data_IF_568225178810
#
_entry.id   IF_568225178810
#
_cell.length_a   1.000
_cell.length_b   1.000
_cell.length_c   1.000
_cell.angle_alpha   90.00
_cell.angle_beta   90.00
_cell.angle_gamma   90.00
#
_symmetry.space_group_name_H-M   'P 1'
#
loop_
_entity.id
_entity.type
_entity.pdbx_description
1 polymer ?
#
# COMPACT_ATOMS: atom_id res chain seq x y z
N UNK A 1 -44.11 -42.97 24.51
CA UNK A 1 -43.50 -43.38 25.82
C UNK A 1 -42.13 -43.33 25.67
N UNK A 2 -40.83 -42.58 26.33
CA UNK A 2 -39.76 -42.87 26.55
C UNK A 2 -39.20 -41.38 26.21
N UNK A 3 -38.61 -40.44 26.55
CA UNK A 3 -37.42 -39.65 26.51
C UNK A 3 -36.06 -39.57 26.87
N UNK A 4 -35.34 -39.22 25.62
CA UNK A 4 -34.24 -39.37 25.94
C UNK A 4 -33.14 -37.79 25.88
N UNK A 5 -33.23 -37.30 27.02
CA UNK A 5 -32.17 -36.06 27.53
C UNK A 5 -30.84 -35.95 26.30
N UNK A 6 -30.93 -34.64 25.73
CA UNK A 6 -29.66 -34.35 25.38
C UNK A 6 -29.45 -33.43 25.85
N UNK A 7 -28.09 -33.78 26.13
CA UNK A 7 -27.01 -32.82 26.91
C UNK A 7 -26.78 -31.81 26.02
N UNK A 8 -26.31 -30.63 25.87
CA UNK A 8 -26.34 -29.32 25.05
C UNK A 8 -24.49 -29.14 25.93
N UNK A 9 -23.64 -30.11 24.91
CA UNK A 9 -21.89 -29.26 25.58
C UNK A 9 -21.63 -28.07 24.63
N UNK A 10 -21.68 -27.24 25.40
CA UNK A 10 -21.10 -25.80 25.49
C UNK A 10 -19.87 -25.92 24.60
N UNK A 11 -19.64 -26.17 23.48
CA UNK A 11 -18.06 -25.39 22.60
C UNK A 11 -17.58 -24.18 22.81
N UNK A 12 -17.16 -23.76 23.88
CA UNK A 12 -16.37 -22.40 23.77
C UNK A 12 -15.23 -22.24 22.66
N UNK A 13 -15.77 -21.26 21.57
CA UNK A 13 -14.90 -20.98 20.91
C UNK A 13 -13.60 -20.04 21.08
N UNK A 14 -12.57 -20.59 20.89
CA UNK A 14 -11.27 -20.10 21.68
C UNK A 14 -11.21 -18.69 20.30
N UNK A 15 -11.89 -17.37 20.64
CA UNK A 15 -11.26 -16.39 20.41
C UNK A 15 -9.78 -15.80 20.00
N UNK A 16 -9.33 -15.49 19.30
CA UNK A 16 -7.67 -15.10 19.26
C UNK A 16 -7.54 -13.77 20.42
N UNK A 17 -6.51 -13.92 21.24
CA UNK A 17 -6.05 -12.93 21.69
C UNK A 17 -4.91 -12.12 21.27
N UNK A 18 -5.87 -11.21 20.99
CA UNK A 18 -5.17 -9.77 20.55
C UNK A 18 -5.57 -8.84 20.82
N UNK A 19 -5.91 -8.02 21.86
CA UNK A 19 -6.18 -6.79 22.62
C UNK A 19 -5.45 -6.38 23.75
N UNK A 20 -4.71 -6.20 24.15
CA UNK A 20 -4.31 -5.25 24.74
C UNK A 20 -5.17 -4.69 26.05
N UNK A 21 -4.36 -5.02 27.37
CA UNK A 21 -4.26 -4.75 28.87
C UNK A 21 -4.36 -3.02 28.88
N UNK A 22 -5.37 -2.60 29.58
CA UNK A 22 -5.34 -1.33 30.54
C UNK A 22 -6.60 -1.16 31.41
N UNK A 23 -7.05 -1.56 32.42
CA UNK A 23 -7.70 -1.45 33.02
C UNK A 23 -7.31 -1.54 34.69
N UNK A 24 -7.10 -0.72 35.28
CA UNK A 24 -6.93 -0.14 36.51
C UNK A 24 -8.15 -0.39 37.43
N UNK A 25 -8.35 -1.47 38.35
CA UNK A 25 -9.42 -1.27 39.50
C UNK A 25 -9.14 -0.36 40.72
N UNK A 26 -10.20 0.42 40.83
CA UNK A 26 -9.86 1.91 41.99
C UNK A 26 -11.01 0.95 42.75
N UNK A 27 -11.36 -0.20 43.69
CA UNK A 27 -12.20 -0.26 45.04
C UNK A 27 -12.13 1.12 46.01
N UNK A 28 -13.52 1.21 46.12
CA UNK A 28 -13.97 2.79 47.20
C UNK A 28 -13.83 2.57 48.65
N UNK A 29 -13.75 3.44 49.03
CA UNK A 29 -14.42 4.27 50.13
C UNK A 29 -15.00 4.99 50.78
N UNK A 30 -16.13 4.97 50.86
CA UNK A 30 -17.39 6.40 51.16
C UNK A 30 -16.44 6.47 52.56
N UNK A 31 -16.50 8.04 52.83
CA UNK A 31 -16.19 8.29 54.08
C UNK A 31 -17.26 10.00 54.43
N UNK A 32 -18.03 10.13 54.24
CA UNK A 32 -19.10 11.55 54.97
C UNK A 32 -18.07 12.79 55.78
N UNK A 33 -18.13 13.98 55.34
CA UNK A 33 -18.23 14.51 56.18
C UNK A 33 -18.61 16.11 55.68
N UNK A 34 -19.09 16.72 56.47
CA UNK A 34 -20.55 18.17 56.38
C UNK A 34 -18.92 19.52 56.52
N UNK A 35 -19.37 20.33 55.46
CA UNK A 35 -19.38 21.90 55.87
C UNK A 35 -18.01 22.40 55.16
N UNK A 36 -18.23 23.27 54.66
CA UNK A 36 -18.58 25.00 54.47
C UNK A 36 -17.66 25.57 53.41
N UNK A 37 -18.63 26.39 52.99
CA UNK A 37 -18.62 27.69 52.34
C UNK A 37 -17.10 28.20 51.12
N UNK A 38 -17.37 28.37 50.40
CA UNK A 38 -17.26 29.51 49.39
C UNK A 38 -15.77 29.20 49.05
N UNK A 39 -15.51 29.40 47.64
CA UNK A 39 -14.70 29.12 46.79
C UNK A 39 -15.25 29.04 45.07
N UNK A 40 -15.55 30.26 44.32
CA UNK A 40 -15.20 30.26 43.03
C UNK A 40 -14.38 29.54 42.48
N UNK A 41 -14.22 28.45 41.53
CA UNK A 41 -13.78 27.65 41.01
C UNK A 41 -14.16 28.12 39.84
N UNK A 42 -12.87 28.65 38.87
CA UNK A 42 -12.95 28.97 37.85
C UNK A 42 -12.70 27.66 36.96
N UNK A 43 -13.13 27.43 35.93
CA UNK A 43 -13.39 25.89 34.68
C UNK A 43 -12.38 25.48 34.82
N UNK A 44 -11.34 24.84 34.21
CA UNK A 44 -10.20 23.97 34.14
C UNK A 44 -10.24 24.09 32.67
N UNK A 45 -9.04 25.22 33.08
CA UNK A 45 -8.88 25.44 31.41
C UNK A 45 -8.44 24.27 30.42
N UNK A 46 -8.78 23.70 29.51
CA UNK A 46 -8.49 22.76 28.96
C UNK A 46 -7.04 22.91 27.87
N UNK A 47 -6.33 22.48 28.62
CA UNK A 47 -4.64 22.33 27.58
C UNK A 47 -4.95 21.88 26.15
N UNK A 48 -4.59 22.57 25.77
CA UNK A 48 -4.68 21.82 23.88
C UNK A 48 -3.57 20.40 24.06
N UNK A 49 -4.25 19.50 23.28
CA UNK A 49 -3.41 18.38 23.18
C UNK A 49 -1.79 18.96 23.10
N UNK A 50 -0.60 17.86 23.10
CA UNK A 50 0.71 18.29 22.86
C UNK A 50 1.03 18.36 21.11
N UNK A 51 1.32 19.61 20.63
CA UNK A 51 1.46 19.81 19.37
C UNK A 51 2.23 18.19 18.61
N UNK A 52 1.84 17.72 18.28
CA UNK A 52 2.24 16.04 17.22
C UNK A 52 3.68 17.15 16.46
N UNK A 53 4.78 16.39 17.00
CA UNK A 53 5.97 16.51 16.47
C UNK A 53 6.02 16.29 14.91
N UNK A 54 5.84 17.35 14.34
CA UNK A 54 6.56 17.62 12.85
C UNK A 54 7.92 16.45 12.58
N UNK A 55 7.73 15.73 12.32
CA UNK A 55 8.98 14.70 11.82
C UNK A 55 10.08 15.80 10.94
N UNK A 56 11.26 16.02 10.90
CA UNK A 56 12.22 16.61 9.86
C UNK A 56 11.75 16.33 8.54
N UNK A 57 11.93 17.33 7.39
CA UNK A 57 12.02 17.08 6.41
C UNK A 57 13.06 16.36 5.45
N UNK A 58 13.31 15.31 5.10
CA UNK A 58 14.46 14.88 4.79
C UNK A 58 15.14 15.76 4.24
N UNK A 59 16.38 16.06 4.52
CA UNK A 59 17.42 16.56 4.12
C UNK A 59 17.57 17.06 2.27
N UNK A 60 17.82 17.92 2.21
CA UNK A 60 17.86 18.31 0.85
C UNK A 60 19.12 18.50 0.02
N UNK A 61 18.97 17.44 -0.65
CA UNK A 61 20.57 16.80 -1.55
C UNK A 61 20.70 18.28 -2.48
N UNK A 62 22.67 18.57 -2.49
CA UNK A 62 23.09 19.69 -2.85
C UNK A 62 23.08 19.40 -4.78
N UNK A 63 23.00 20.22 -5.45
CA UNK A 63 22.88 20.21 -6.78
C UNK A 63 23.69 19.35 -7.40
N UNK A 64 25.39 19.25 -6.74
CA UNK A 64 25.65 18.12 -7.93
C UNK A 64 25.73 16.79 -7.31
N UNK A 65 25.10 16.39 -6.53
CA UNK A 65 24.60 15.03 -6.20
C UNK A 65 23.33 14.31 -5.97
N UNK A 66 22.66 15.19 -7.60
CA UNK A 66 21.26 15.07 -7.64
C UNK A 66 21.04 13.73 -8.84
N UNK A 67 20.36 12.81 -8.08
CA UNK A 67 19.83 11.79 -9.12
C UNK A 67 19.53 11.96 -10.49
N UNK A 68 20.15 10.94 -11.22
CA UNK A 68 20.17 10.92 -12.89
C UNK A 68 18.14 11.36 -12.91
N UNK A 69 17.39 10.56 -12.25
CA UNK A 69 15.93 10.20 -12.62
C UNK A 69 15.35 11.49 -12.20
N UNK A 70 14.87 12.34 -13.06
CA UNK A 70 13.64 13.55 -13.02
C UNK A 70 12.60 12.83 -12.71
N UNK A 71 11.41 13.26 -11.44
CA UNK A 71 10.13 12.83 -11.43
C UNK A 71 9.66 14.05 -11.92
N UNK A 72 8.06 13.47 -12.11
CA UNK A 72 7.00 14.23 -12.84
C UNK A 72 7.19 15.97 -12.12
N UNK A 73 7.07 16.17 -10.98
CA UNK A 73 7.46 16.92 -10.20
C UNK A 73 8.99 17.75 -10.74
N UNK A 74 10.18 17.42 -11.02
CA UNK A 74 10.87 17.91 -11.25
C UNK A 74 11.15 18.39 -12.52
N UNK A 75 10.22 17.55 -12.75
CA UNK A 75 9.81 18.00 -14.99
C UNK A 75 9.08 19.50 -15.29
N UNK A 76 7.81 19.21 -14.31
CA UNK A 76 6.94 20.13 -14.07
C UNK A 76 7.46 22.10 -13.94
N UNK A 77 8.91 21.52 -12.80
CA UNK A 77 9.55 22.87 -12.43
C UNK A 77 10.87 23.04 -13.42
N UNK A 78 11.35 22.21 -14.25
CA UNK A 78 12.02 22.38 -15.33
C UNK A 78 11.35 22.98 -16.44
N UNK A 79 10.50 22.70 -16.74
CA UNK A 79 9.38 23.25 -17.87
C UNK A 79 8.68 24.73 -17.55
N UNK A 80 8.97 25.08 -16.10
CA UNK A 80 8.46 26.26 -15.75
C UNK A 80 6.87 26.39 -15.47
N UNK A 81 6.73 25.17 -14.89
CA UNK A 81 5.47 25.33 -14.46
C UNK A 81 3.97 25.06 -15.41
N UNK A 82 4.56 25.11 -16.67
CA UNK A 82 3.57 25.87 -17.81
C UNK A 82 2.08 24.14 -17.39
N UNK A 83 1.78 23.65 -16.84
CA UNK A 83 1.16 22.59 -17.50
C UNK A 83 0.32 23.47 -15.92
N UNK A 84 0.61 23.93 -14.91
CA UNK A 84 -0.02 24.62 -13.91
C UNK A 84 -0.39 25.95 -13.89
N UNK A 85 -0.20 26.59 -15.10
CA UNK A 85 -0.23 28.15 -15.08
C UNK A 85 -1.69 28.62 -15.05
N UNK A 86 -1.85 29.66 -14.22
CA UNK A 86 -2.97 30.10 -13.98
C UNK A 86 -4.27 29.58 -13.31
N UNK A 87 -3.49 27.99 -12.64
CA UNK A 87 -4.90 27.18 -12.30
C UNK A 87 -4.85 27.27 -10.55
N UNK A 88 -6.12 27.02 -9.72
CA UNK A 88 -5.96 26.79 -8.59
C UNK A 88 -6.13 25.40 -8.25
N UNK A 89 -5.39 24.79 -7.56
CA UNK A 89 -4.77 23.75 -7.48
C UNK A 89 -5.46 22.73 -5.98
N UNK A 90 -5.74 21.85 -6.08
CA UNK A 90 -5.80 21.00 -5.43
C UNK A 90 -4.41 19.78 -5.47
N UNK A 91 -4.23 19.10 -4.38
CA UNK A 91 -2.64 18.17 -4.40
C UNK A 91 -3.30 17.04 -3.38
N UNK A 92 -3.48 16.35 -4.07
CA UNK A 92 -3.58 14.53 -3.45
C UNK A 92 -1.86 14.18 -3.01
N UNK A 93 -1.51 13.95 -2.11
CA UNK A 93 0.02 13.61 -1.90
C UNK A 93 0.13 12.63 -0.63
N UNK A 94 1.12 12.62 -0.38
CA UNK A 94 1.61 12.17 0.91
C UNK A 94 2.98 12.70 1.31
N UNK A 95 3.56 11.74 2.65
CA UNK A 95 4.89 11.92 2.51
C UNK A 95 6.22 12.11 1.68
N UNK A 96 6.16 10.86 0.74
CA UNK A 96 6.99 10.48 -0.01
C UNK A 96 7.04 11.46 -1.10
N UNK A 97 5.32 12.47 -1.36
CA UNK A 97 5.54 13.27 -2.61
C UNK A 97 6.83 14.52 -2.26
N UNK A 98 7.93 13.98 -2.63
CA UNK A 98 8.70 14.97 -3.28
C UNK A 98 9.83 14.78 -4.13
N UNK A 99 10.27 16.19 -4.55
CA UNK A 99 11.32 15.95 -5.58
C UNK A 99 12.62 15.30 -5.48
N UNK A 100 13.44 15.45 -6.66
CA UNK A 100 14.67 14.30 -6.66
C UNK A 100 15.73 14.72 -5.56
N UNK A 101 15.53 16.35 -5.17
CA UNK A 101 16.30 16.80 -3.86
C UNK A 101 15.91 16.65 -2.23
N UNK A 102 14.18 15.88 -2.65
CA UNK A 102 13.92 15.56 -0.93
C UNK A 102 13.14 16.98 -0.87
N UNK A 103 12.87 18.15 -1.04
CA UNK A 103 11.93 18.78 -1.15
C UNK A 103 10.37 18.61 -1.70
N UNK A 104 9.33 18.91 -0.83
CA UNK A 104 8.09 18.74 -0.34
C UNK A 104 7.26 19.34 -1.56
N UNK A 105 6.92 18.42 -2.62
CA UNK A 105 5.48 18.58 -3.28
C UNK A 105 4.95 20.10 -3.05
N UNK A 106 4.63 20.02 -2.00
CA UNK A 106 3.86 20.84 -1.17
C UNK A 106 3.89 22.43 -1.31
N UNK A 107 5.87 22.08 -0.89
CA UNK A 107 6.58 23.52 -0.93
C UNK A 107 6.71 23.93 -2.43
N UNK A 108 6.91 22.62 -3.38
CA UNK A 108 7.51 23.13 -4.73
C UNK A 108 5.88 23.85 -5.10
N UNK A 109 4.66 23.37 -5.73
CA UNK A 109 4.13 23.84 -6.06
C UNK A 109 3.60 25.26 -5.69
N UNK A 110 3.69 25.49 -3.66
CA UNK A 110 3.27 26.68 -3.25
C UNK A 110 4.33 28.14 -4.14
N UNK A 111 5.37 27.33 -4.17
CA UNK A 111 6.51 28.56 -5.16
C UNK A 111 6.16 28.99 -6.27
N UNK A 112 5.32 27.87 -7.24
CA UNK A 112 5.37 27.99 -8.54
C UNK A 112 4.44 29.24 -8.87
N UNK A 113 4.81 30.13 -9.85
CA UNK A 113 4.52 30.83 -10.50
C UNK A 113 2.67 30.69 -10.86
N UNK A 114 2.31 32.04 -10.65
CA UNK A 114 1.19 32.47 -11.51
C UNK A 114 -0.06 30.44 -11.34
N UNK A 115 0.36 30.29 -10.60
CA UNK A 115 -0.64 29.05 -9.47
C UNK A 115 -0.98 28.97 -8.59
N UNK A 116 -2.23 28.34 -7.74
CA UNK A 116 -2.02 28.89 -6.48
C UNK A 116 -2.93 27.72 -5.75
N UNK A 117 -2.11 27.25 -5.15
CA UNK A 117 -2.23 25.76 -4.17
C UNK A 117 -3.16 25.75 -2.63
N UNK A 118 -4.62 25.29 -2.90
CA UNK A 118 -5.20 25.79 -2.11
C UNK A 118 -6.20 24.89 -0.89
N UNK A 119 -5.71 23.76 -1.71
CA UNK A 119 -6.19 22.69 -0.53
C UNK A 119 -5.21 21.21 -0.72
N UNK A 120 -5.35 20.40 -0.03
CA UNK A 120 -4.13 19.18 0.02
C UNK A 120 -5.95 17.80 0.15
N UNK A 121 -5.06 16.90 -0.50
CA UNK A 121 -6.02 15.27 0.29
C UNK A 121 -5.06 14.93 0.42
N UNK A 122 -5.52 13.97 2.07
CA UNK A 122 -4.39 12.57 1.90
C UNK A 122 -4.90 11.41 1.90
N UNK A 123 -4.31 10.49 1.30
CA UNK A 123 -4.49 8.83 1.23
C UNK A 123 -4.28 8.84 2.54
N UNK A 124 -4.65 6.89 2.31
CA UNK A 124 -4.23 6.66 3.46
C UNK A 124 -2.74 6.29 4.02
N UNK A 125 -2.78 6.16 5.49
CA UNK A 125 -1.34 6.73 6.39
C UNK A 125 -1.60 8.35 6.46
N UNK A 126 -2.61 9.16 5.85
CA UNK A 126 -2.48 10.38 6.12
C UNK A 126 -1.33 11.49 5.25
N UNK A 127 -1.04 12.67 5.43
CA UNK A 127 0.24 13.63 4.53
C UNK A 127 1.51 12.54 5.27
N UNK A 128 1.46 12.65 6.66
CA UNK A 128 2.78 12.84 7.03
C UNK A 128 3.10 11.53 6.83
N UNK A 129 2.43 10.38 6.41
CA UNK A 129 2.53 8.76 6.25
C UNK A 129 2.69 7.98 7.64
N UNK A 130 2.11 8.83 9.13
CA UNK A 130 2.40 8.57 10.37
C UNK A 130 0.72 7.45 11.00
N UNK A 131 0.24 7.72 10.24
CA UNK A 131 -1.42 7.44 10.41
C UNK A 131 -1.11 5.72 10.17
N UNK A 132 -1.81 5.01 11.40
CA UNK A 132 -1.43 3.41 11.06
C UNK A 132 -2.44 3.16 10.23
N UNK A 133 -1.76 2.09 8.97
CA UNK A 133 -2.71 1.93 8.16
C UNK A 133 -4.57 0.62 8.65
N UNK A 134 -5.09 1.08 8.12
CA UNK A 134 -6.56 1.02 8.22
C UNK A 134 -6.95 1.67 9.38
N UNK A 135 -6.72 2.84 10.04
CA UNK A 135 -6.62 3.82 10.72
C UNK A 135 -7.73 5.04 10.27
N UNK A 136 -8.77 5.17 10.16
CA UNK A 136 -9.46 6.41 9.68
C UNK A 136 -9.12 7.77 10.29
N UNK A 137 -9.03 8.65 9.78
CA UNK A 137 -8.74 10.21 10.28
C UNK A 137 -9.42 10.97 9.96
N UNK A 138 -9.64 12.10 10.21
CA UNK A 138 -10.05 13.29 10.08
C UNK A 138 -9.82 14.43 8.67
N UNK A 139 -10.72 15.78 8.52
CA UNK A 139 -10.41 16.56 8.09
C UNK A 139 -9.21 17.94 8.84
N UNK A 140 -8.16 18.03 8.41
CA UNK A 140 -7.39 18.91 9.11
C UNK A 140 -6.88 20.29 8.60
N UNK A 141 -5.95 20.89 9.54
CA UNK A 141 -5.41 22.12 8.83
C UNK A 141 -4.24 21.66 8.93
N UNK A 142 -2.83 22.23 7.31
CA UNK A 142 -1.52 21.65 7.78
C UNK A 142 -1.44 22.78 8.57
N UNK A 143 -0.23 22.00 9.20
CA UNK A 143 0.49 23.42 10.50
C UNK A 143 1.23 23.83 9.76
N UNK A 144 2.04 23.50 8.75
CA UNK A 144 3.42 24.20 8.00
C UNK A 144 2.61 25.31 7.31
N UNK A 145 1.21 25.35 6.31
CA UNK A 145 0.72 26.24 5.47
C UNK A 145 -0.29 26.82 5.54
N UNK A 146 -1.19 26.37 6.83
CA UNK A 146 -2.21 26.58 6.77
C UNK A 146 -3.54 26.44 5.82
N UNK A 147 -3.05 25.19 4.96
CA UNK A 147 -4.25 25.16 3.80
C UNK A 147 -5.21 23.86 4.49
N UNK A 148 -6.52 24.04 4.49
CA UNK A 148 -7.32 22.69 4.27
C UNK A 148 -6.54 21.52 3.94
N UNK A 149 -6.53 19.90 4.94
CA UNK A 149 -6.13 19.03 4.39
C UNK A 149 -7.50 18.34 4.50
N UNK A 150 -7.90 17.54 2.94
CA UNK A 150 -9.32 16.43 3.40
C UNK A 150 -9.01 15.05 3.10
N UNK A 151 -9.45 14.85 4.20
CA UNK A 151 -9.31 13.04 4.33
C UNK A 151 -9.88 12.02 3.39
N UNK A 152 -9.09 11.30 2.54
CA UNK A 152 -9.21 10.43 1.18
C UNK A 152 -9.79 9.22 2.19
N UNK A 153 -9.36 8.68 3.14
CA UNK A 153 -9.42 7.63 4.44
C UNK A 153 -10.55 7.73 5.24
N UNK A 154 -11.62 7.68 5.69
CA UNK A 154 -12.50 8.33 6.13
C UNK A 154 -13.40 7.89 6.24
N UNK A 155 -14.73 9.21 6.26
CA UNK A 155 -15.84 8.81 5.77
C UNK A 155 -16.05 9.48 3.85
N UNK A 156 -14.75 9.94 3.80
CA UNK A 156 -15.65 10.25 1.87
C UNK A 156 -13.81 9.28 1.27
N UNK A 157 -13.98 8.52 0.52
CA UNK A 157 -12.86 7.93 -0.35
C UNK A 157 -12.68 8.64 -1.59
N UNK A 158 -12.80 9.52 -1.94
CA UNK A 158 -12.94 10.24 -2.95
C UNK A 158 -13.28 11.94 -2.55
N UNK A 159 -12.50 13.14 -3.83
CA UNK A 159 -13.10 14.41 -3.49
C UNK A 159 -14.50 15.35 -3.11
N UNK A 160 -15.16 15.17 -2.75
CA UNK A 160 -16.40 15.77 -2.94
C UNK A 160 -16.29 16.76 -3.05
N UNK A 161 -17.76 16.93 -4.40
CA UNK A 161 -18.41 18.56 -4.88
C UNK A 161 -17.84 19.38 -4.09
N UNK A 162 -18.38 19.94 -3.16
CA UNK A 162 -17.62 20.82 -2.17
C UNK A 162 -16.04 21.33 -1.97
N UNK A 163 -15.76 20.10 -1.98
CA UNK A 163 -13.73 20.11 -1.81
C UNK A 163 -13.45 20.28 -3.65
N UNK A 164 -14.20 19.78 -4.31
CA UNK A 164 -13.54 20.56 -5.71
C UNK A 164 -14.41 21.72 -6.35
N UNK A 165 -15.18 22.28 -5.38
CA UNK A 165 -15.81 23.76 -6.21
C UNK A 165 -14.59 24.60 -6.34
N UNK A 166 -14.63 25.76 -7.58
CA UNK A 166 -13.30 26.50 -7.78
C UNK A 166 -12.37 25.56 -8.11
N UNK A 167 -11.94 24.71 -7.44
CA UNK A 167 -10.36 24.27 -8.45
C UNK A 167 -10.41 24.00 -9.57
N UNK A 168 -9.28 24.06 -10.25
CA UNK A 168 -9.02 24.37 -11.97
C UNK A 168 -8.90 22.55 -12.26
N UNK A 169 -7.82 22.45 -11.44
CA UNK A 169 -7.10 21.05 -11.34
C UNK A 169 -6.66 20.42 -10.02
N UNK A 170 -6.67 19.27 -9.68
CA UNK A 170 -6.41 18.01 -9.08
C UNK A 170 -4.51 17.98 -9.77
N UNK A 171 -4.19 17.98 -8.84
CA UNK A 171 -2.36 17.58 -9.31
C UNK A 171 -1.81 16.29 -8.28
N UNK A 172 -1.72 14.83 -8.93
CA UNK A 172 -2.01 14.25 -8.39
C UNK A 172 -0.05 13.76 -7.76
N UNK A 173 0.50 13.36 -6.65
CA UNK A 173 2.18 13.26 -6.57
C UNK A 173 1.86 11.84 -5.28
N UNK A 174 1.98 10.44 -5.91
CA UNK A 174 1.89 9.65 -4.83
C UNK A 174 3.04 8.80 -5.34
N UNK A 175 3.97 8.04 -4.93
CA UNK A 175 4.64 6.99 -4.50
C UNK A 175 4.10 5.61 -4.48
N UNK A 176 3.69 4.86 -5.72
CA UNK A 176 3.57 3.86 -5.20
C UNK A 176 4.04 2.86 -5.36
N UNK A 177 3.86 1.08 -4.41
CA UNK A 177 5.02 0.46 -4.52
C UNK A 177 4.86 -0.86 -5.19
N UNK A 178 4.08 -0.80 -6.75
CA UNK A 178 3.94 -1.74 -7.87
C UNK A 178 3.16 -2.99 -7.55
N UNK A 179 2.43 -2.92 -6.46
CA UNK A 179 1.73 -3.85 -6.02
C UNK A 179 0.11 -3.82 -6.07
N UNK A 180 -0.75 -4.29 -6.31
CA UNK A 180 -2.44 -3.69 -6.75
C UNK A 180 -2.81 -3.54 -5.79
N UNK A 181 -2.73 -4.40 -4.66
CA UNK A 181 -3.06 -4.24 -3.08
C UNK A 181 -3.18 -3.15 -2.26
N UNK A 182 -1.92 -2.12 -2.86
CA UNK A 182 -1.08 -0.98 -2.15
C UNK A 182 -2.41 -0.26 -2.54
N UNK A 183 -3.36 0.79 -1.66
CA UNK A 183 -3.90 1.53 -1.69
C UNK A 183 -4.08 2.63 -2.73
N UNK A 184 -2.70 2.90 -2.82
CA UNK A 184 -2.65 4.57 -3.69
C UNK A 184 -2.94 4.55 -5.09
N UNK A 185 -2.79 3.50 -5.76
CA UNK A 185 -3.47 3.42 -7.39
C UNK A 185 -5.15 3.47 -7.22
N UNK A 186 -5.74 3.22 -6.24
CA UNK A 186 -7.38 3.43 -6.06
C UNK A 186 -7.67 4.33 -5.63
N UNK A 187 -6.71 5.63 -4.84
CA UNK A 187 -6.92 6.94 -4.68
C UNK A 187 -7.00 7.45 -5.72
N UNK A 188 -5.94 7.62 -6.62
CA UNK A 188 -5.96 8.16 -8.06
C UNK A 188 -7.04 7.76 -8.44
N UNK A 189 -7.69 6.83 -8.96
CA UNK A 189 -8.54 6.20 -9.61
C UNK A 189 -9.66 6.95 -9.14
N UNK A 190 -10.21 6.87 -7.64
CA UNK A 190 -11.28 7.54 -7.12
C UNK A 190 -11.49 9.31 -6.97
N UNK A 191 -10.01 10.03 -7.35
CA UNK A 191 -9.99 10.84 -7.52
C UNK A 191 -10.14 11.61 -9.05
N UNK A 192 -9.77 10.65 -9.54
CA UNK A 192 -10.17 11.07 -11.36
C UNK A 192 -11.43 10.92 -11.59
N UNK A 193 -11.95 9.87 -10.79
CA UNK A 193 -13.29 9.42 -11.25
C UNK A 193 -14.30 10.93 -10.63
N UNK A 194 -13.94 11.56 -9.71
CA UNK A 194 -14.49 12.71 -8.82
C UNK A 194 -14.16 13.74 -9.77
N UNK A 195 -12.76 14.00 -9.82
CA UNK A 195 -12.79 15.47 -11.03
C UNK A 195 -12.99 15.18 -12.26
N UNK A 196 -13.52 14.13 -12.77
CA UNK A 196 -14.08 14.08 -14.04
C UNK A 196 -15.13 14.02 -13.90
N UNK A 197 -16.52 13.76 -12.76
CA UNK A 197 -17.59 13.76 -12.93
C UNK A 197 -17.75 15.54 -12.61
N UNK A 198 -16.85 16.27 -11.82
CA UNK A 198 -17.29 17.87 -11.90
C UNK A 198 -16.42 18.68 -12.76
N UNK A 199 -16.06 18.02 -13.95
CA UNK A 199 -15.44 18.80 -14.84
C UNK A 199 -13.68 19.35 -14.39
N UNK A 200 -13.09 18.76 -13.16
CA UNK A 200 -12.15 19.37 -12.74
C UNK A 200 -10.98 18.74 -13.51
N UNK A 201 -9.82 19.34 -13.82
CA UNK A 201 -8.97 18.32 -14.95
C UNK A 201 -7.99 17.71 -13.46
N UNK A 202 -7.28 16.52 -13.77
CA UNK A 202 -6.33 15.56 -12.96
C UNK A 202 -5.05 15.85 -13.79
N UNK A 203 -4.04 16.32 -13.29
CA UNK A 203 -2.55 16.47 -13.05
C UNK A 203 -1.79 15.14 -12.52
N UNK A 204 -1.22 14.53 -13.59
CA UNK A 204 -0.48 13.04 -12.41
C UNK A 204 1.01 13.67 -12.77
N UNK A 205 1.57 14.42 -11.65
CA UNK A 205 3.29 13.81 -11.56
C UNK A 205 3.77 12.47 -11.43
N UNK A 206 4.36 11.83 -12.47
CA UNK A 206 4.66 10.44 -12.84
C UNK A 206 5.84 10.12 -11.97
N UNK A 207 5.63 8.58 -11.34
CA UNK A 207 6.96 8.57 -10.31
C UNK A 207 7.27 6.78 -10.69
N UNK A 208 8.45 6.67 -10.55
CA UNK A 208 9.06 5.55 -10.38
C UNK A 208 8.41 3.99 -10.20
N UNK A 209 7.74 2.88 -11.25
CA UNK A 209 7.41 2.26 -10.26
C UNK A 209 8.40 1.28 -9.84
N UNK A 210 8.97 1.25 -8.42
CA UNK A 210 10.11 0.62 -7.74
C UNK A 210 10.34 -0.77 -8.07
N UNK A 211 9.50 -2.09 -8.49
CA UNK A 211 9.72 -2.83 -8.82
C UNK A 211 10.04 -2.89 -10.53
N UNK A 212 10.27 -2.12 -11.08
CA UNK A 212 10.41 -1.97 -12.32
C UNK A 212 9.05 -1.66 -13.33
N UNK A 213 9.22 -1.95 -14.66
CA UNK A 213 8.13 -1.73 -15.38
C UNK A 213 7.61 -3.47 -15.94
N UNK A 214 9.08 -4.34 -15.94
CA UNK A 214 8.96 -5.57 -16.56
C UNK A 214 8.39 -6.77 -15.76
N UNK A 215 8.52 -6.44 -14.90
CA UNK A 215 7.93 -7.59 -13.58
C UNK A 215 6.35 -7.72 -13.54
N UNK A 216 5.93 -8.61 -14.24
CA UNK A 216 4.24 -8.73 -14.01
C UNK A 216 3.74 -9.80 -13.77
N UNK A 217 3.22 -9.97 -12.23
CA UNK A 217 3.24 -11.33 -11.79
C UNK A 217 1.89 -11.34 -10.83
N UNK A 218 1.34 -12.64 -10.90
CA UNK A 218 0.38 -12.87 -9.84
C UNK A 218 -1.00 -12.86 -10.02
N UNK A 219 -2.34 -13.47 -9.91
CA UNK A 219 -3.36 -13.37 -10.30
C UNK A 219 -3.84 -12.07 -10.57
N UNK A 220 -4.30 -11.66 -11.74
CA UNK A 220 -5.42 -10.58 -12.36
C UNK A 220 -6.63 -10.65 -11.71
N UNK A 221 -6.91 -9.58 -11.06
CA UNK A 221 -7.89 -9.32 -10.28
C UNK A 221 -9.58 -9.74 -11.03
N UNK A 222 -10.25 -10.75 -10.14
CA UNK A 222 -11.71 -11.23 -10.78
C UNK A 222 -12.39 -10.11 -10.53
N UNK A 223 -13.49 -9.80 -11.85
CA UNK A 223 -14.50 -8.37 -11.88
C UNK A 223 -15.23 -8.12 -10.81
N UNK A 224 -15.57 -9.40 -9.57
CA UNK A 224 -16.63 -8.80 -9.10
C UNK A 224 -15.98 -9.07 -7.64
N UNK A 225 -14.40 -9.07 -7.26
CA UNK A 225 -13.53 -8.26 -6.59
C UNK A 225 -12.75 -6.82 -6.57
N UNK A 226 -13.37 -6.04 -6.93
CA UNK A 226 -12.94 -4.51 -7.25
C UNK A 226 -13.08 -3.56 -5.99
N UNK A 227 -12.70 -3.43 -5.24
CA UNK A 227 -12.18 -2.39 -3.84
C UNK A 227 -11.25 -1.64 -3.94
N UNK A 228 -11.18 -1.41 -2.71
CA UNK A 228 -10.33 -0.15 -2.59
C UNK A 228 -8.99 -0.63 -2.76
N UNK A 229 -8.79 -1.87 -2.42
CA UNK A 229 -8.15 -2.68 -1.89
C UNK A 229 -7.38 -3.44 -3.06
N UNK A 230 -7.50 -2.91 -4.58
CA UNK A 230 -7.74 -3.49 -5.93
C UNK A 230 -8.99 -2.73 -6.89
N UNK A 231 -8.85 -1.00 -6.72
CA UNK A 231 -9.24 -0.64 -7.84
C UNK A 231 -9.06 -1.04 -9.67
N UNK A 232 -8.10 -1.47 -9.61
CA UNK A 232 -7.73 -1.79 -10.91
C UNK A 232 -7.62 -3.41 -11.06
N UNK A 233 -8.29 -3.99 -12.49
CA UNK A 233 -7.75 -5.45 -13.18
C UNK A 233 -6.47 -5.56 -13.81
N UNK A 234 -5.88 -5.41 -12.82
CA UNK A 234 -4.58 -5.83 -13.10
C UNK A 234 -3.87 -6.70 -12.49
N UNK A 235 -2.66 -7.85 -12.70
CA UNK A 235 -2.45 -8.71 -11.83
C UNK A 235 -1.61 -7.95 -10.57
N UNK A 236 -1.22 -8.91 -9.79
CA UNK A 236 -1.20 -8.39 -8.25
C UNK A 236 0.28 -7.74 -8.36
N UNK A 237 1.48 -7.92 -9.25
CA UNK A 237 2.66 -6.99 -9.38
C UNK A 237 2.23 -6.83 -11.17
N UNK A 238 1.74 -5.25 -10.56
CA UNK A 238 1.52 -4.56 -12.45
C UNK A 238 2.31 -4.27 -13.30
N UNK A 239 3.66 -3.74 -12.92
CA UNK A 239 4.38 -3.08 -13.86
C UNK A 239 4.07 -1.63 -14.64
N UNK A 240 3.48 -1.05 -14.38
CA UNK A 240 2.81 0.43 -14.87
C UNK A 240 3.22 1.29 -13.70
N UNK A 241 3.87 2.45 -14.09
CA UNK A 241 3.53 3.72 -13.40
C UNK A 241 2.63 4.63 -13.10
N UNK A 242 2.00 5.09 -12.11
CA UNK A 242 0.77 6.09 -11.99
C UNK A 242 0.09 6.81 -12.97
N UNK A 243 1.40 7.17 -13.66
CA UNK A 243 0.89 8.21 -14.95
C UNK A 243 0.34 6.81 -15.68
N UNK A 244 1.03 6.19 -16.16
CA UNK A 244 0.53 4.90 -17.13
C UNK A 244 -0.81 3.80 -16.69
N UNK A 245 -1.01 3.78 -15.04
CA UNK A 245 -2.36 3.62 -14.52
C UNK A 245 -3.33 4.31 -14.76
N UNK A 246 -3.16 5.98 -14.64
CA UNK A 246 -4.10 6.82 -15.05
C UNK A 246 -4.44 6.78 -16.80
N UNK A 247 -3.68 6.86 -17.28
CA UNK A 247 -3.49 7.01 -18.79
C UNK A 247 -4.49 5.49 -19.18
N UNK A 248 -4.13 4.33 -19.18
CA UNK A 248 -5.19 3.24 -18.97
C UNK A 248 -6.96 3.60 -18.23
N UNK A 249 -7.01 4.24 -16.97
CA UNK A 249 -7.64 4.70 -16.27
C UNK A 249 -9.05 5.47 -17.36
N UNK A 250 -8.25 6.17 -17.59
CA UNK A 250 -8.56 7.54 -18.81
C UNK A 250 -9.17 6.62 -20.50
N UNK A 251 -8.02 5.83 -20.66
CA UNK A 251 -8.65 5.61 -22.15
C UNK A 251 -9.73 3.48 -22.53
N UNK A 252 -9.21 3.20 -21.47
CA UNK A 252 -9.55 1.44 -21.44
C UNK A 252 -10.84 1.83 -20.92
N UNK A 253 -12.17 1.04 -21.50
CA UNK A 253 -13.58 0.95 -20.97
C UNK A 253 -13.47 0.06 -19.70
N UNK A 254 -14.57 0.97 -18.94
CA UNK A 254 -14.47 -0.17 -17.56
C UNK A 254 -13.77 -0.01 -17.11
N UNK A 255 -12.58 0.26 -16.77
CA UNK A 255 -11.49 0.40 -15.86
C UNK A 255 -12.37 1.35 -14.68
N UNK A 256 -12.46 2.67 -15.05
CA UNK A 256 -13.50 3.61 -14.01
C UNK A 256 -14.77 3.39 -13.95
N UNK A 257 -15.35 4.01 -12.83
CA UNK A 257 -17.21 3.63 -12.66
C UNK A 257 -17.77 4.89 -12.96
N UNK A 258 -17.72 5.20 -13.99
CA UNK A 258 -18.05 6.51 -14.51
C UNK A 258 -18.68 6.45 -16.18
N UNK A 259 -19.72 7.32 -16.41
CA UNK A 259 -20.03 6.75 -17.68
C UNK A 259 -19.12 7.24 -18.49
N UNK A 260 -19.29 6.56 -19.84
CA UNK A 260 -18.61 7.05 -20.97
C UNK A 260 -18.27 8.25 -21.25
N UNK A 261 -19.37 9.04 -21.17
CA UNK A 261 -19.74 10.46 -21.52
C UNK A 261 -18.42 11.08 -20.80
N UNK A 262 -18.95 10.95 -19.07
CA UNK A 262 -17.45 11.87 -18.28
C UNK A 262 -16.36 11.09 -18.36
N UNK A 263 -16.00 9.96 -18.77
CA UNK A 263 -14.94 9.21 -18.68
C UNK A 263 -13.94 9.93 -20.57
N UNK A 264 -14.86 10.35 -21.44
CA UNK A 264 -14.42 10.79 -22.59
C UNK A 264 -14.21 12.37 -22.50
N UNK A 265 -15.26 12.69 -21.98
CA UNK A 265 -14.80 14.77 -21.27
C UNK A 265 -13.87 14.95 -20.11
N UNK A 266 -13.27 13.61 -19.62
CA UNK A 266 -12.49 14.19 -18.53
C UNK A 266 -11.15 14.17 -18.63
N UNK A 267 -10.60 15.54 -18.26
CA UNK A 267 -9.02 16.08 -18.69
C UNK A 267 -8.28 15.04 -17.91
N UNK A 268 -7.38 14.86 -18.67
CA UNK A 268 -6.28 14.43 -17.68
C UNK A 268 -4.76 14.85 -18.53
N UNK A 269 -3.99 15.05 -17.67
CA UNK A 269 -2.38 15.42 -17.94
C UNK A 269 -1.74 14.71 -17.13
N UNK A 270 -0.39 13.69 -17.60
CA UNK A 270 0.53 13.44 -17.42
C UNK A 270 1.92 14.10 -17.29
N UNK A 271 2.38 14.42 -16.52
CA UNK A 271 4.35 15.07 -16.28
C UNK A 271 5.43 13.53 -16.53
N UNK A 272 5.24 13.22 -17.62
CA UNK A 272 6.00 11.65 -17.49
C UNK A 272 7.37 12.30 -16.58
N UNK A 273 7.80 11.12 -16.51
CA UNK A 273 9.68 11.36 -15.68
C UNK A 273 10.59 11.72 -16.94
N UNK A 274 11.81 11.85 -16.66
CA UNK A 274 12.58 11.70 -17.28
C UNK A 274 14.18 10.77 -16.68
N UNK A 275 14.75 9.97 -17.79
CA UNK A 275 15.90 8.93 -17.48
C UNK A 275 15.38 7.61 -16.78
N UNK A 276 14.30 7.53 -16.33
CA UNK A 276 13.75 6.48 -16.60
C UNK A 276 13.47 5.66 -17.40
N UNK A 277 13.31 4.48 -16.82
CA UNK A 277 13.61 3.46 -18.18
C UNK A 277 12.61 1.98 -17.51
N UNK A 278 12.19 1.41 -18.33
CA UNK A 278 10.97 0.33 -17.64
C UNK A 278 12.08 -1.27 -16.97
N UNK A 279 13.22 -0.95 -17.41
CA UNK A 279 14.01 -1.94 -16.62
C UNK A 279 14.90 -1.97 -15.24
N UNK A 280 14.68 -0.23 -15.11
CA UNK A 280 15.25 0.15 -13.93
C UNK A 280 14.56 0.04 -12.37
N UNK A 281 14.67 -0.41 -11.70
CA UNK A 281 14.40 -0.72 -10.29
C UNK A 281 14.26 0.41 -9.20
N UNK A 282 14.19 0.41 -7.85
CA UNK A 282 14.27 1.59 -7.54
C UNK A 282 15.78 2.44 -7.34
N UNK A 283 16.54 1.08 -6.72
CA UNK A 283 18.17 1.33 -6.68
C UNK A 283 18.45 1.68 -8.01
N UNK A 284 18.46 1.70 -9.29
CA UNK A 284 18.81 2.01 -10.44
C UNK A 284 18.68 3.45 -10.79
N UNK A 285 17.32 3.92 -9.97
CA UNK A 285 17.38 5.49 -10.37
C UNK A 285 17.79 6.03 -8.95
N UNK A 286 19.00 5.85 -8.31
CA UNK A 286 19.76 6.48 -7.35
C UNK A 286 18.30 7.66 -6.38
N UNK A 287 17.19 7.36 -6.85
CA UNK A 287 16.38 8.13 -5.84
C UNK A 287 16.66 7.49 -4.14
N UNK A 288 16.64 8.76 -3.10
CA UNK A 288 16.13 8.07 -1.61
C UNK A 288 14.98 7.69 -1.58
N UNK A 289 14.85 6.23 -0.59
CA UNK A 289 13.49 5.91 -0.61
C UNK A 289 12.91 6.82 0.47
N UNK A 290 11.58 7.25 0.43
CA UNK A 290 11.02 7.76 1.77
C UNK A 290 9.95 6.96 1.86
N UNK A 291 9.78 6.31 3.30
CA UNK A 291 8.25 5.55 3.72
C UNK A 291 7.11 6.13 3.32
N UNK A 292 6.86 4.86 2.47
CA UNK A 292 5.28 5.54 1.58
C UNK A 292 4.09 4.50 2.73
N UNK A 293 4.64 3.87 3.71
CA UNK A 293 3.48 3.82 4.86
C UNK A 293 4.82 3.74 6.15
N UNK A 294 4.27 3.06 7.33
CA UNK A 294 4.92 3.00 8.17
C UNK A 294 5.33 0.98 8.58
N UNK A 295 4.40 0.14 7.59
CA UNK A 295 5.27 -0.95 7.33
C UNK A 295 5.91 -0.76 5.73
N UNK A 296 6.26 0.27 5.09
CA UNK A 296 7.36 0.29 3.92
C UNK A 296 8.01 0.94 4.09
N UNK A 297 8.95 1.24 5.03
CA UNK A 297 10.16 1.95 5.63
C UNK A 297 11.30 2.29 4.10
N UNK A 298 11.26 1.06 3.29
CA UNK A 298 12.62 0.74 2.54
C UNK A 298 12.16 -0.13 0.96
N UNK A 299 13.33 0.36 0.60
CA UNK A 299 12.99 -0.55 -0.58
C UNK A 299 13.02 -2.20 -0.55
N UNK A 300 13.60 -2.61 0.18
CA UNK A 300 13.18 -4.21 1.14
C UNK A 300 11.86 -4.30 1.03
N UNK A 301 11.40 -3.54 2.02
CA UNK A 301 9.89 -3.64 2.27
C UNK A 301 9.08 -4.04 1.39
N UNK A 302 9.27 -3.06 -0.02
CA UNK A 302 8.45 -3.14 -1.00
C UNK A 302 8.58 -4.40 -1.75
N UNK A 303 10.05 -4.83 -2.11
CA UNK A 303 9.91 -6.30 -2.82
C UNK A 303 9.45 -7.28 -1.73
N UNK A 304 9.52 -7.27 -0.45
CA UNK A 304 8.89 -7.96 0.58
C UNK A 304 7.24 -8.14 0.81
N UNK A 305 6.64 -7.10 0.56
CA UNK A 305 5.35 -6.74 0.24
C UNK A 305 5.16 -7.86 -1.07
N UNK A 306 5.47 -7.65 -2.12
CA UNK A 306 4.86 -8.19 -3.43
C UNK A 306 5.23 -9.63 -3.00
N UNK A 307 6.28 -10.23 -2.55
CA UNK A 307 6.61 -11.57 -2.34
C UNK A 307 5.76 -12.49 -0.91
N UNK A 308 5.19 -12.05 0.12
CA UNK A 308 5.60 -12.31 1.55
C UNK A 308 4.02 -12.22 1.66
N UNK A 309 3.13 -10.72 1.19
CA UNK A 309 2.02 -10.23 1.69
C UNK A 309 0.73 -10.70 1.84
N UNK A 310 0.86 -11.79 0.44
CA UNK A 310 -0.62 -12.65 -0.31
C UNK A 310 -0.46 -14.08 0.97
N UNK A 311 0.81 -14.00 1.40
CA UNK A 311 0.89 -15.61 2.05
C UNK A 311 0.27 -15.69 3.77
N UNK A 312 0.70 -14.17 3.56
CA UNK A 312 0.01 -13.94 4.95
C UNK A 312 -1.42 -13.63 5.30
N UNK A 313 -2.05 -14.01 4.30
CA UNK A 313 -3.80 -13.61 4.06
C UNK A 313 -4.35 -14.83 4.91
N UNK A 314 -4.86 -14.24 5.94
CA UNK A 314 -6.17 -15.11 6.78
C UNK A 314 -5.81 -16.82 6.66
N UNK A 315 -4.29 -16.83 7.49
CA UNK A 315 -3.84 -18.34 8.00
C UNK A 315 -2.61 -17.46 9.32
N UNK A 316 -1.94 -18.53 9.80
CA UNK A 316 -1.23 -17.95 10.89
C UNK A 316 0.36 -18.23 10.30
N UNK A 317 0.77 -18.01 9.23
CA UNK A 317 1.87 -17.38 8.30
C UNK A 317 1.84 -15.81 9.17
N UNK A 318 2.90 -15.17 9.94
CA UNK A 318 3.42 -13.48 9.74
C UNK A 318 4.38 -13.28 9.26
N UNK A 319 4.99 -11.96 8.68
CA UNK A 319 5.74 -11.66 8.00
C UNK A 319 6.64 -10.40 9.03
N UNK A 320 7.94 -10.01 8.63
CA UNK A 320 8.89 -9.66 9.35
C UNK A 320 9.63 -10.59 10.25
N UNK A 321 10.59 -10.05 11.12
CA UNK A 321 11.30 -10.69 12.03
C UNK A 321 11.64 -9.53 13.48
N UNK A 322 10.30 -10.39 14.08
CA UNK A 322 9.82 -9.54 15.15
C UNK A 322 9.35 -8.11 14.88
N UNK A 323 10.07 -6.96 15.06
CA UNK A 323 10.04 -5.68 14.27
C UNK A 323 11.25 -5.33 13.33
N UNK A 324 11.46 -5.93 13.15
CA UNK A 324 12.59 -5.73 11.85
C UNK A 324 12.21 -6.61 10.48
N UNK A 325 12.19 -6.10 9.43
CA UNK A 325 12.19 -6.78 8.07
C UNK A 325 11.36 -6.82 7.68
N UNK A 326 10.23 -5.96 7.81
CA UNK A 326 8.73 -5.73 7.22
C UNK A 326 8.81 -6.54 5.86
N UNK A 327 7.65 -7.47 6.03
CA UNK A 327 7.49 -8.40 4.86
C UNK A 327 9.18 -9.18 4.26
N UNK A 328 10.16 -9.10 4.59
CA UNK A 328 11.39 -9.67 3.94
C UNK A 328 11.41 -11.00 5.06
N UNK A 329 10.65 -11.06 6.43
CA UNK A 329 11.17 -12.10 6.94
C UNK A 329 9.34 -13.14 6.93
N UNK A 330 9.84 -14.18 7.29
CA UNK A 330 8.41 -15.34 7.43
C UNK A 330 8.41 -15.96 9.44
N UNK A 331 7.75 -16.54 9.77
CA UNK A 331 7.31 -17.04 11.11
C UNK A 331 6.69 -17.72 10.80
N UNK A 332 6.06 -18.99 11.48
CA UNK A 332 4.83 -19.73 11.48
C UNK A 332 4.47 -20.11 13.02
N UNK A 333 3.79 -20.15 13.76
CA UNK A 333 3.80 -20.91 15.14
C UNK A 333 4.21 -21.88 15.27
N UNK A 334 4.49 -21.85 16.47
CA UNK A 334 5.56 -23.85 16.78
C UNK A 334 6.39 -24.17 15.54
N UNK A 335 6.96 -23.60 14.74
CA UNK A 335 8.16 -23.79 14.09
C UNK A 335 8.93 -22.97 14.13
N UNK A 336 10.54 -23.69 14.16
CA UNK A 336 11.97 -23.22 14.16
C UNK A 336 12.11 -22.59 12.99
N UNK A 337 13.15 -21.65 12.81
CA UNK A 337 13.63 -21.42 11.42
C UNK A 337 14.20 -22.29 10.28
N UNK A 338 14.86 -23.45 11.19
CA UNK A 338 15.75 -24.48 10.54
C UNK A 338 14.19 -25.37 10.04
N UNK A 339 13.29 -25.73 10.30
CA UNK A 339 12.30 -26.38 10.03
C UNK A 339 11.39 -25.28 8.98
N UNK A 340 11.34 -24.47 8.72
CA UNK A 340 10.54 -22.83 7.97
C UNK A 340 11.39 -23.46 7.11
N UNK A 341 13.21 -23.21 6.86
CA UNK A 341 13.87 -23.42 6.01
C UNK A 341 14.19 -24.62 5.20
N UNK A 342 14.09 -25.94 5.76
CA UNK A 342 14.10 -27.16 5.24
C UNK A 342 12.43 -27.16 4.45
N UNK A 343 11.61 -26.93 4.94
CA UNK A 343 10.41 -27.44 4.57
C UNK A 343 10.26 -26.23 3.07
N UNK A 344 10.08 -24.79 3.30
CA UNK A 344 9.98 -23.91 2.23
C UNK A 344 10.87 -24.07 1.35
N UNK A 345 12.05 -24.61 1.54
CA UNK A 345 13.44 -24.88 0.85
C UNK A 345 13.14 -25.69 -0.36
N UNK A 346 11.85 -26.88 0.71
CA UNK A 346 11.99 -28.05 -1.00
C UNK A 346 11.10 -27.96 -1.91
N UNK A 347 10.47 -27.00 -1.79
CA UNK A 347 9.91 -26.40 -2.79
C UNK A 347 10.75 -25.78 -4.04
N UNK A 348 11.93 -25.52 -3.64
CA UNK A 348 13.06 -24.81 -4.54
C UNK A 348 12.13 -23.90 -5.54
N UNK A 349 11.74 -22.71 -4.91
CA UNK A 349 11.40 -21.61 -5.35
C UNK A 349 12.59 -20.68 -6.49
N UNK A 350 12.14 -20.36 -7.78
CA UNK A 350 13.28 -20.12 -8.21
C UNK A 350 13.96 -18.44 -8.00
N UNK A 351 14.97 -17.68 -7.72
CA UNK A 351 15.36 -16.65 -7.37
C UNK A 351 15.22 -16.09 -6.07
N UNK A 352 15.32 -17.11 -4.95
CA UNK A 352 14.79 -16.86 -3.88
C UNK A 352 16.12 -17.67 -2.97
N UNK A 353 16.46 -17.45 -1.75
CA UNK A 353 16.80 -18.21 -0.74
C UNK A 353 16.34 -17.62 0.83
N UNK A 354 16.47 -18.90 1.51
CA UNK A 354 15.59 -18.59 2.54
C UNK A 354 17.03 -19.00 3.50
N UNK A 355 17.30 -17.71 4.30
CA UNK A 355 18.30 -17.82 5.82
C UNK A 355 18.42 -17.44 6.71
N UNK A 356 18.72 -17.89 7.99
CA UNK A 356 18.67 -17.33 9.13
C UNK A 356 18.87 -15.52 8.97
N UNK A 357 18.58 -15.04 10.26
CA UNK A 357 18.55 -13.54 10.10
C UNK A 357 18.50 -13.13 11.62
N UNK A 358 18.89 -12.35 12.43
CA UNK A 358 18.97 -11.57 13.69
C UNK A 358 17.76 -10.96 13.61
N UNK A 359 16.61 -10.41 14.43
CA UNK A 359 16.00 -8.95 14.67
C UNK A 359 16.22 -9.08 15.76
N UNK A 360 14.55 -8.11 16.18
CA UNK A 360 14.84 -7.56 17.58
C UNK A 360 12.90 -7.88 17.36
N UNK A 361 12.20 -8.13 18.97
CA UNK A 361 10.99 -8.71 19.08
C UNK A 361 10.62 -6.80 19.11
N UNK A 362 9.47 -6.70 19.68
CA UNK A 362 9.02 -5.46 20.11
C UNK A 362 9.27 -4.92 21.60
N UNK A 363 9.84 -5.97 22.49
CA UNK A 363 10.29 -5.63 23.63
C UNK A 363 12.42 -5.31 23.11
N UNK A 364 12.62 -5.47 22.27
CA UNK A 364 13.94 -4.95 21.76
C UNK A 364 14.77 -6.48 21.98
N UNK A 365 14.28 -7.66 22.61
CA UNK A 365 14.94 -8.91 22.61
C UNK A 365 15.97 -9.77 21.18
N UNK A 366 16.64 -9.70 20.92
CA UNK A 366 17.36 -10.63 20.13
C UNK A 366 15.81 -11.98 19.74
N UNK A 367 15.98 -11.82 18.90
CA UNK A 367 14.71 -12.55 17.49
C UNK A 367 15.64 -13.52 16.38
N UNK A 368 15.72 -14.71 16.12
CA UNK A 368 16.36 -15.50 14.99
C UNK A 368 14.63 -15.74 14.06
N UNK A 369 14.87 -15.50 13.08
CA UNK A 369 14.02 -15.93 12.08
C UNK A 369 14.19 -15.77 10.86
N UNK A 370 13.23 -16.83 9.89
CA UNK A 370 13.52 -16.50 8.41
C UNK A 370 13.51 -15.18 7.48
N UNK A 371 14.78 -14.93 7.18
CA UNK A 371 14.68 -13.87 5.86
C UNK A 371 15.13 -14.34 4.66
N UNK A 372 13.75 -13.80 3.66
CA UNK A 372 14.15 -14.43 2.29
C UNK A 372 14.64 -13.16 1.64
N UNK A 373 15.77 -14.06 0.89
CA UNK A 373 16.50 -13.02 -0.12
C UNK A 373 16.21 -13.27 -1.27
N UNK A 374 16.83 -12.55 -2.31
CA UNK A 374 16.37 -12.62 -3.83
C UNK A 374 17.78 -12.90 -4.30
N UNK A 375 18.52 -14.24 -4.53
CA UNK A 375 19.09 -14.72 -5.22
C UNK A 375 19.60 -14.60 -6.49
N UNK A 376 18.34 -14.39 -7.29
CA UNK A 376 18.31 -14.10 -8.59
C UNK A 376 16.84 -13.21 -9.21
N UNK A 377 17.09 -12.23 -9.26
CA UNK A 377 15.93 -11.00 -9.90
C UNK A 377 15.72 -11.74 -10.97
N UNK A 378 16.15 -11.68 -12.12
CA UNK A 378 15.52 -11.96 -13.08
C UNK A 378 14.80 -13.59 -13.14
N UNK A 379 14.97 -14.63 -12.17
CA UNK A 379 14.28 -15.86 -11.86
C UNK A 379 13.24 -15.77 -11.48
N UNK A 380 13.13 -14.36 -9.86
CA UNK A 380 12.29 -14.44 -8.97
C UNK A 380 11.18 -14.06 -9.46
N UNK A 381 10.32 -15.06 -9.16
CA UNK A 381 8.54 -14.86 -9.84
C UNK A 381 7.76 -13.69 -8.20
N UNK A 382 7.40 -13.08 -8.38
CA UNK A 382 7.27 -12.13 -7.09
C UNK A 382 5.97 -12.92 -5.83
N UNK A 383 4.92 -13.70 -6.71
CA UNK A 383 4.15 -13.99 -5.45
C UNK A 383 4.15 -15.13 -5.59
N UNK A 384 5.02 -15.80 -5.63
CA UNK A 384 5.37 -17.33 -6.04
C UNK A 384 5.54 -17.90 -4.07
N UNK A 385 6.40 -17.41 -3.60
CA UNK A 385 6.30 -17.85 -2.52
C UNK A 385 4.93 -17.54 -1.75
N UNK A 386 4.50 -16.69 -1.74
CA UNK A 386 3.19 -16.64 -1.12
C UNK A 386 2.15 -17.71 -1.32
N UNK A 387 1.91 -18.40 -2.37
CA UNK A 387 1.06 -20.02 -2.72
C UNK A 387 2.01 -20.59 -2.04
N UNK A 388 3.11 -20.58 -2.16
CA UNK A 388 3.75 -21.85 -1.14
C UNK A 388 3.16 -22.20 -0.12
N UNK A 389 3.19 -20.52 0.79
CA UNK A 389 2.92 -20.32 2.05
C UNK A 389 1.41 -20.84 2.23
N UNK A 390 0.51 -20.84 1.79
CA UNK A 390 -0.84 -20.84 1.10
C UNK A 390 -1.17 -22.78 1.46
N UNK A 391 -0.25 -23.46 0.73
CA UNK A 391 -0.14 -24.56 0.32
C UNK A 391 0.71 -25.32 2.33
N UNK A 392 1.63 -24.73 2.96
CA UNK A 392 2.06 -25.05 3.63
C UNK A 392 1.31 -25.03 4.84
N UNK A 393 0.96 -23.81 5.14
CA UNK A 393 0.18 -23.64 5.91
C UNK A 393 -1.38 -24.67 6.14
N UNK A 394 -2.16 -25.00 5.01
CA UNK A 394 -3.55 -26.17 5.21
C UNK A 394 -1.93 -27.71 5.47
N UNK A 395 -0.85 -27.97 5.17
CA UNK A 395 -0.41 -28.86 5.79
C UNK A 395 0.29 -29.04 6.88
N UNK A 396 0.74 -27.83 7.45
CA UNK A 396 0.74 -27.91 9.11
C UNK A 396 -0.11 -27.93 10.43
N UNK A 397 -1.60 -27.39 9.53
CA UNK A 397 -2.33 -27.79 10.59
C UNK A 397 -3.03 -28.61 10.27
N UNK A 398 -3.82 -29.23 11.75
CA UNK A 398 -4.62 -30.41 11.69
C UNK A 398 -5.78 -30.48 10.82
N UNK A 399 -6.52 -29.52 10.65
CA UNK A 399 -7.80 -29.40 10.08
C UNK A 399 -7.44 -27.49 8.78
N UNK A 400 -7.36 -28.16 7.36
CA UNK A 400 -7.56 -26.93 6.95
C UNK A 400 -7.95 -25.61 7.61
N UNK A 401 -7.18 -24.59 7.62
CA UNK A 401 -6.90 -22.86 8.10
C UNK A 401 -8.24 -22.27 6.98
N UNK A 402 -8.62 -22.33 5.77
CA UNK A 402 -9.00 -21.82 5.26
C UNK A 402 -10.70 -22.63 4.79
N UNK A 403 -10.95 -23.34 5.34
CA UNK A 403 -12.36 -24.11 5.43
C UNK A 403 -13.14 -23.61 6.50
N UNK A 404 -11.98 -22.87 7.63
CA UNK A 404 -12.80 -22.21 9.46
C UNK A 404 -13.36 -20.75 8.94
N UNK A 405 -13.01 -20.29 7.93
CA UNK A 405 -13.22 -19.14 7.48
C UNK A 405 -14.62 -18.31 7.18
N UNK A 406 -14.59 -17.36 7.84
CA UNK A 406 -16.11 -16.77 7.95
C UNK A 406 -16.00 -15.82 6.71
N UNK A 407 -17.63 -15.59 6.33
CA UNK A 407 -17.95 -14.80 4.92
C UNK A 407 -16.95 -13.55 4.75
N UNK A 408 -16.79 -12.86 5.94
CA UNK A 408 -15.87 -11.51 5.79
C UNK A 408 -14.73 -11.90 5.86
N UNK A 409 -13.85 -12.82 6.31
CA UNK A 409 -12.45 -13.46 6.25
C UNK A 409 -12.28 -13.88 4.71
N UNK A 410 -13.20 -14.41 4.50
CA UNK A 410 -13.59 -15.34 2.98
C UNK A 410 -13.20 -13.96 1.96
N UNK A 411 -14.16 -13.05 2.11
CA UNK A 411 -13.77 -11.83 1.36
C UNK A 411 -12.82 -11.31 1.60
N UNK A 412 -12.13 -10.90 2.82
CA UNK A 412 -10.86 -10.23 2.81
C UNK A 412 -9.95 -10.52 2.18
N UNK A 413 -9.53 -12.53 2.42
CA UNK A 413 -8.63 -12.79 1.60
C UNK A 413 -9.17 -12.80 -0.16
N UNK A 414 -10.20 -12.94 -0.28
CA UNK A 414 -9.90 -12.92 -1.86
C UNK A 414 -10.08 -11.52 -2.49
N UNK A 415 -10.44 -10.18 -1.72
CA UNK A 415 -10.00 -9.52 -2.37
C UNK A 415 -8.60 -8.96 -2.16
N UNK A 416 -7.66 -9.28 -1.46
CA UNK A 416 -6.64 -9.29 -1.54
C UNK A 416 -5.56 -9.94 -2.66
N UNK A 417 -5.84 -11.13 -2.61
CA UNK A 417 -5.12 -12.38 -3.46
C UNK A 417 -5.60 -11.99 -4.76
N UNK A 418 -7.06 -12.00 -5.22
CA UNK A 418 -7.63 -10.97 -6.38
C UNK A 418 -8.19 -12.28 -7.02
N UNK A 419 -8.23 -13.75 -6.71
CA UNK A 419 -8.99 -14.70 -7.40
C UNK A 419 -10.13 -15.55 -6.73
N UNK A 420 -11.19 -15.66 -7.01
CA UNK A 420 -11.83 -16.73 -6.16
C UNK A 420 -11.87 -18.11 -6.52
N UNK A 421 -11.32 -18.67 -7.52
CA UNK A 421 -10.40 -19.63 -7.77
C UNK A 421 -9.61 -20.52 -7.06
N UNK A 422 -8.62 -19.42 -6.84
CA UNK A 422 -7.91 -19.75 -5.26
C UNK A 422 -8.31 -19.87 -4.34
N UNK A 423 -9.03 -19.62 -3.77
CA UNK A 423 -9.86 -19.54 -2.42
C UNK A 423 -10.65 -20.75 -2.34
N UNK A 424 -11.37 -21.07 -3.81
CA UNK A 424 -12.18 -22.35 -3.68
C UNK A 424 -11.43 -23.96 -3.55
N UNK A 425 -10.17 -23.32 -4.32
CA UNK A 425 -9.05 -25.23 -4.60
C UNK A 425 -8.46 -25.19 -3.40
N UNK A 426 -8.12 -24.00 -2.48
CA UNK A 426 -7.45 -24.15 -1.31
C UNK A 426 -8.56 -24.99 -0.14
N UNK A 427 -9.78 -24.27 -0.29
CA UNK A 427 -11.13 -25.57 0.03
C UNK A 427 -11.10 -26.50 0.02
N UNK A 428 -11.32 -26.80 -1.45
CA UNK A 428 -11.47 -28.28 -1.90
C UNK A 428 -9.86 -29.19 -1.38
N UNK A 429 -8.80 -28.73 -1.93
CA UNK A 429 -7.78 -29.76 -1.88
C UNK A 429 -7.04 -29.53 -0.63
N UNK A 430 -6.56 -28.36 0.12
CA UNK A 430 -5.99 -28.12 1.10
C UNK A 430 -4.58 -28.44 0.68
N UNK A 431 -3.55 -29.07 1.89
CA UNK A 431 -2.70 -29.13 1.14
C UNK A 431 -1.93 -29.87 -0.26
N UNK A 432 -3.56 -30.58 -0.85
CA UNK A 432 -2.87 -31.04 -2.36
C UNK A 432 -3.07 -30.65 -3.17
N UNK A 433 -3.15 -29.00 -3.41
CA UNK A 433 -3.41 -27.72 -4.08
C UNK A 433 -2.44 -27.80 -5.21
N UNK A 434 -2.49 -27.84 -6.50
CA UNK A 434 -1.15 -28.20 -7.37
C UNK A 434 -0.63 -26.61 -7.54
N UNK A 435 0.17 -26.07 -6.83
CA UNK A 435 0.23 -24.40 -6.98
C UNK A 435 1.09 -24.27 -8.76
N UNK A 436 1.79 -25.14 -9.33
CA UNK A 436 2.32 -25.05 -10.20
C UNK A 436 1.38 -24.83 -11.68
N UNK A 437 0.38 -25.34 -11.27
CA UNK A 437 -0.67 -25.53 -12.45
C UNK A 437 -1.54 -23.75 -12.14
N UNK A 438 -1.50 -23.16 -11.45
CA UNK A 438 -2.47 -21.64 -11.09
C UNK A 438 -1.00 -20.66 -11.49
N UNK A 439 0.40 -20.79 -11.25
CA UNK A 439 1.07 -19.91 -11.28
C UNK A 439 1.67 -20.45 -12.84
N UNK A 440 1.28 -21.32 -13.52
CA UNK A 440 1.63 -21.29 -15.08
C UNK A 440 0.24 -20.56 -15.51
N UNK A 441 -0.99 -20.62 -15.60
CA UNK A 441 -2.26 -19.72 -15.95
C UNK A 441 -2.09 -18.13 -15.39
N UNK A 442 -0.87 -17.94 -14.27
CA UNK A 442 -1.27 -16.82 -14.09
C UNK A 442 -0.14 -15.93 -15.05
N UNK A 443 0.75 -16.54 -14.89
CA UNK A 443 1.98 -16.13 -15.88
C UNK A 443 1.88 -15.87 -17.21
N UNK A 444 0.91 -16.82 -17.62
CA UNK A 444 0.65 -16.74 -19.44
C UNK A 444 -0.85 -15.29 -19.29
N UNK A 445 -1.44 -15.08 -18.22
CA UNK A 445 -2.01 -14.05 -18.28
C UNK A 445 -1.30 -12.57 -18.12
N UNK A 446 -0.68 -13.01 -17.13
CA UNK A 446 0.31 -11.61 -16.75
C UNK A 446 0.74 -11.53 -18.41
N UNK A 447 1.63 -12.29 -19.03
CA UNK A 447 2.66 -11.65 -20.55
C UNK A 447 1.33 -11.21 -21.77
N UNK A 448 -0.16 -11.96 -21.64
CA UNK A 448 -0.85 -11.56 -22.22
C UNK A 448 -1.31 -9.62 -22.10
N UNK A 449 -1.73 -9.67 -20.35
CA UNK A 449 -1.78 -8.49 -20.26
C UNK A 449 -0.77 -7.50 -20.30
N UNK A 450 0.62 -7.63 -20.02
CA UNK A 450 1.60 -6.92 -20.66
C UNK A 450 1.60 -6.25 -21.84
N UNK A 451 1.37 -7.14 -22.80
CA UNK A 451 0.99 -6.98 -24.25
C UNK A 451 -0.09 -5.84 -24.61
N UNK A 452 -1.14 -6.19 -23.90
CA UNK A 452 -2.13 -5.25 -23.95
C UNK A 452 -2.18 -3.96 -23.55
N UNK A 453 -0.80 -3.85 -22.50
CA UNK A 453 -0.63 -2.48 -21.65
C UNK A 453 0.10 -1.66 -22.59
N UNK A 454 1.04 -2.12 -23.03
CA UNK A 454 2.40 -1.04 -24.08
C UNK A 454 1.50 -0.17 -24.48
N UNK A 455 0.38 -0.40 -25.09
CA UNK A 455 -0.49 1.19 -25.76
C UNK A 455 -0.27 2.24 -24.66
N UNK A 456 -0.04 2.11 -23.49
CA UNK A 456 -0.04 3.00 -21.96
C UNK A 456 0.78 3.34 -21.34
N UNK A 457 2.20 2.79 -21.87
CA UNK A 457 3.56 2.95 -21.53
C UNK A 457 3.85 4.28 -22.11
N UNK A 458 4.68 4.84 -21.15
CA UNK A 458 5.28 6.59 -21.10
C UNK A 458 6.88 6.40 -21.85
N UNK A 459 7.34 5.02 -20.87
CA UNK A 459 8.61 4.75 -20.87
C UNK A 459 9.21 4.14 -21.67
N UNK A 460 10.38 4.12 -22.00
CA UNK A 460 11.14 3.04 -23.53
C UNK A 460 11.54 1.41 -22.49
N UNK A 461 11.83 1.08 -22.77
CA UNK A 461 12.75 -0.68 -22.41
C UNK A 461 13.77 -0.39 -22.00
N UNK A 462 14.24 0.76 -21.82
CA UNK A 462 15.94 0.43 -21.67
C UNK A 462 16.81 -0.25 -22.17
N UNK A 463 18.15 -0.01 -22.26
CA UNK A 463 19.31 -0.73 -22.56
C UNK A 463 19.50 -1.57 -20.54
N UNK A 464 19.58 -3.03 -20.97
CA UNK A 464 19.66 -3.78 -19.67
C UNK A 464 20.65 -3.25 -18.71
N UNK A 465 20.63 -2.76 -17.36
CA UNK A 465 21.35 -2.19 -16.66
C UNK A 465 22.93 -2.93 -16.55
N UNK A 466 23.97 -2.30 -16.95
CA UNK A 466 25.26 -3.00 -16.74
C UNK A 466 25.65 -3.71 -16.05
N UNK A 467 25.74 -5.01 -16.08
CA UNK A 467 25.99 -5.82 -14.19
C UNK A 467 26.68 -4.92 -13.72
N UNK A 468 25.87 -5.21 -12.59
CA UNK A 468 26.90 -4.66 -11.57
C UNK A 468 28.31 -4.99 -10.89
N UNK A 469 29.47 -4.57 -11.52
CA UNK A 469 30.52 -4.89 -11.00
C UNK A 469 30.64 -5.33 -9.36
N UNK A 470 31.29 -6.74 -9.45
CA UNK A 470 31.05 -7.14 -7.83
C UNK A 470 32.47 -6.64 -7.06
#
# INVERSE_FOLDING_TARGET
MSAGHFQKSRRMSRRSLVQLSLGAVVTGALTLMLGCAGCSTKPPVKTPPPARAVLPSAPVLPPEKLPPVMLGIDVLEADGFKAIAGKKLGLLTHRAGVNRRGESTIDVLRRAPQSKLVCLFAPENGLDGQTKSATHFDDAIHPGTGLPVYSLYGKNKRPTPAQLKGLDAVVIDLQDIGSRSYTFISWMRYTLEACFTHGVEVIVLDRPNPLGGLKVDGPPLDANLMTDVGAFRVPYVHGLTMGELATMAKQAPGVMKVSEKIRAAGRLTVIPMRGWTRNMRWPETELRWIATSPMIPDFDAVVGYAMVGLGCEQNAWSSGIGREFPFRGIAYPRKTPDEIIATMGAYKIPGIRLVKRQGLSPEGQPRTGVYVEISDWEKWNPTELSFYMHKQAAKWERLNPFLGLTAAEQRTFKIHVGSNAWLAELQRAGSRIDVPVFLKNWTERAAIYREQTRKYWLYPWGAPPAAAKK
#
